data_IF_870734425974
#
_entry.id   IF_870734425974
#
_cell.length_a   1.000
_cell.length_b   1.000
_cell.length_c   1.000
_cell.angle_alpha   90.00
_cell.angle_beta   90.00
_cell.angle_gamma   90.00
#
_symmetry.space_group_name_H-M   'P 1'
#
loop_
_entity.id
_entity.type
_entity.pdbx_description
1 polymer ?
#
# COMPACT_ATOMS: atom_id res chain seq x y z
N UNK A 1 21.43 13.52 1.53
CA UNK A 1 20.34 13.57 0.77
C UNK A 1 19.27 13.74 1.77
N UNK A 2 18.60 15.14 1.68
CA UNK A 2 17.85 15.47 2.40
C UNK A 2 16.22 15.08 1.80
N UNK A 3 15.52 15.16 2.75
CA UNK A 3 14.07 14.49 2.87
C UNK A 3 13.09 15.49 3.20
N UNK A 4 13.35 16.98 2.52
CA UNK A 4 13.04 18.39 2.68
C UNK A 4 11.19 18.38 2.04
N UNK A 5 10.21 17.58 1.50
CA UNK A 5 9.51 17.77 0.76
C UNK A 5 8.71 16.79 0.76
N UNK A 6 8.61 16.08 1.58
CA UNK A 6 7.48 14.84 2.09
C UNK A 6 7.07 15.03 3.56
N UNK A 7 5.93 15.04 3.92
CA UNK A 7 5.06 14.44 4.58
C UNK A 7 4.94 12.74 5.14
N UNK A 8 5.44 12.22 6.19
CA UNK A 8 5.32 10.84 6.40
C UNK A 8 4.06 10.56 7.61
N UNK A 9 3.06 10.24 7.44
CA UNK A 9 1.93 10.21 8.16
C UNK A 9 1.99 8.51 8.70
N UNK A 10 2.31 8.39 10.02
CA UNK A 10 2.48 7.41 10.58
C UNK A 10 1.03 7.08 11.24
N UNK A 11 0.68 5.65 10.79
CA UNK A 11 -0.42 4.48 10.82
C UNK A 11 -0.43 4.00 12.67
N UNK A 12 -1.18 3.48 13.28
CA UNK A 12 -1.68 2.85 14.29
C UNK A 12 -2.61 1.76 14.10
N UNK A 13 -2.52 0.49 14.23
CA UNK A 13 -3.57 -0.42 14.34
C UNK A 13 -4.70 -0.30 14.79
N UNK A 14 -6.34 0.12 14.38
CA UNK A 14 -6.97 0.13 15.10
C UNK A 14 -7.58 -1.35 15.94
N UNK A 15 -7.01 -2.52 15.57
CA UNK A 15 -7.34 -3.35 15.86
C UNK A 15 -6.06 -4.64 16.11
N UNK A 16 -5.81 -5.01 17.16
CA UNK A 16 -4.88 -5.79 17.34
C UNK A 16 -5.22 -7.51 17.34
N UNK A 17 -6.33 -7.94 16.28
CA UNK A 17 -6.77 -9.15 15.80
C UNK A 17 -7.25 -9.35 14.26
N UNK A 18 -7.10 -10.07 13.61
CA UNK A 18 -7.23 -10.60 12.21
C UNK A 18 -8.19 -12.13 12.40
N UNK A 19 -8.74 -12.57 11.40
CA UNK A 19 -8.92 -13.84 10.56
C UNK A 19 -7.98 -14.37 10.05
N UNK A 20 -7.58 -15.49 10.60
CA UNK A 20 -6.58 -16.63 10.10
C UNK A 20 -6.68 -16.97 8.79
N UNK A 21 -5.80 -16.78 7.52
CA UNK A 21 -6.22 -17.02 6.10
C UNK A 21 -6.51 -18.45 6.00
N UNK A 22 -5.24 -19.61 6.61
CA UNK A 22 -5.39 -20.96 6.78
C UNK A 22 -6.75 -21.35 7.26
N UNK A 23 -7.00 -21.02 9.02
CA UNK A 23 -8.24 -21.89 9.47
C UNK A 23 -9.50 -21.13 9.86
N UNK A 24 -9.59 -19.97 9.48
CA UNK A 24 -10.68 -18.65 9.47
C UNK A 24 -10.96 -18.30 11.38
N UNK A 25 -10.00 -18.83 12.08
CA UNK A 25 -10.07 -18.63 13.74
C UNK A 25 -9.75 -17.25 13.54
N UNK A 26 -10.31 -16.48 14.35
CA UNK A 26 -9.60 -14.86 15.04
C UNK A 26 -8.34 -15.36 15.88
N UNK A 27 -7.47 -14.51 15.24
CA UNK A 27 -6.21 -14.44 15.96
C UNK A 27 -5.60 -13.08 16.30
N UNK A 28 -4.90 -12.85 17.76
CA UNK A 28 -4.32 -11.83 18.20
C UNK A 28 -2.90 -11.62 18.61
N UNK A 29 -2.21 -13.09 18.11
CA UNK A 29 -0.78 -12.95 18.70
C UNK A 29 -0.07 -12.38 17.23
N UNK A 30 0.77 -11.33 17.56
CA UNK A 30 1.72 -10.79 16.53
C UNK A 30 3.07 -11.42 16.82
N UNK A 31 3.50 -12.01 15.51
CA UNK A 31 4.62 -12.57 15.72
C UNK A 31 5.52 -11.46 14.80
N UNK A 32 5.17 -10.57 14.25
CA UNK A 32 6.35 -9.69 13.66
C UNK A 32 5.77 -8.24 13.05
N UNK A 33 6.03 -7.30 13.21
CA UNK A 33 5.33 -6.08 12.48
C UNK A 33 6.75 -5.55 11.97
N UNK A 34 6.34 -5.16 10.40
CA UNK A 34 7.38 -4.93 9.91
C UNK A 34 7.00 -3.60 8.67
N UNK A 35 6.79 -2.27 9.12
CA UNK A 35 5.89 -1.21 8.63
C UNK A 35 6.51 -0.93 7.20
N UNK A 36 5.70 -0.66 6.38
CA UNK A 36 6.00 -0.41 5.08
C UNK A 36 5.44 1.26 4.86
N UNK A 37 6.50 1.97 3.76
CA UNK A 37 5.97 3.21 3.14
C UNK A 37 5.11 3.29 1.86
N UNK A 38 3.77 3.67 2.17
CA UNK A 38 3.11 4.11 1.16
C UNK A 38 2.72 4.58 0.51
N UNK A 39 3.04 4.82 -0.68
CA UNK A 39 3.23 6.79 -1.50
C UNK A 39 1.17 6.98 -1.51
N UNK A 40 0.83 8.56 -1.17
CA UNK A 40 0.10 8.30 -1.03
C UNK A 40 -0.68 10.05 -1.96
N UNK A 41 -1.72 10.33 -2.11
CA UNK A 41 -2.00 11.61 -2.40
C UNK A 41 -1.12 12.70 -1.80
N UNK A 42 -0.86 13.55 -2.66
CA UNK A 42 0.14 14.85 -1.83
C UNK A 42 -0.98 15.99 -0.94
N UNK A 43 -0.33 16.47 -0.41
CA UNK A 43 -1.45 17.15 0.99
C UNK A 43 -0.94 18.68 0.95
N UNK A 44 -1.40 19.05 0.34
CA UNK A 44 -0.37 20.79 0.15
C UNK A 44 0.46 20.78 -0.65
N UNK A 45 0.32 20.16 -2.14
CA UNK A 45 1.39 20.10 -2.91
C UNK A 45 2.89 19.35 -2.54
N UNK A 46 2.72 18.81 -1.20
CA UNK A 46 3.46 17.93 -0.57
C UNK A 46 3.21 16.29 -0.86
N UNK A 47 4.70 15.77 -1.38
CA UNK A 47 4.56 14.14 -1.56
C UNK A 47 4.22 13.83 -0.01
N UNK A 48 3.05 12.91 -0.49
CA UNK A 48 2.51 11.95 1.08
C UNK A 48 3.15 10.48 0.98
N UNK A 49 3.63 9.93 2.09
CA UNK A 49 3.83 8.93 2.49
C UNK A 49 3.24 7.98 3.90
N UNK A 50 2.60 6.91 4.14
CA UNK A 50 2.06 6.48 4.76
C UNK A 50 3.18 5.16 5.58
N UNK A 51 3.12 5.47 6.10
CA UNK A 51 3.62 4.50 7.27
C UNK A 51 3.09 3.22 7.68
N UNK A 52 2.34 1.93 7.14
CA UNK A 52 1.73 1.70 7.33
C UNK A 52 2.02 0.20 8.17
N UNK A 53 1.94 0.20 9.39
CA UNK A 53 2.17 -1.56 10.01
C UNK A 53 1.44 -2.49 8.94
N UNK A 54 3.06 -3.60 9.13
CA UNK A 54 2.47 -4.29 8.63
C UNK A 54 2.95 -6.25 8.97
N UNK A 55 1.56 -6.57 9.74
CA UNK A 55 2.15 -6.95 11.43
C UNK A 55 1.59 -8.60 10.42
N UNK A 56 1.97 -9.71 10.72
CA UNK A 56 2.42 -10.97 10.52
C UNK A 56 1.77 -11.81 11.93
N UNK A 57 0.90 -12.22 11.84
CA UNK A 57 0.15 -12.71 13.00
C UNK A 57 0.34 -14.45 13.06
N UNK A 58 0.63 -14.91 14.52
CA UNK A 58 0.92 -16.40 14.42
C UNK A 58 -0.88 -17.04 14.54
N UNK A 59 -1.19 -18.30 13.95
CA UNK A 59 -2.39 -18.58 15.03
C UNK A 59 -1.92 -19.99 15.51
N UNK A 60 -2.60 -20.27 16.67
CA UNK A 60 -2.15 -21.16 17.94
C UNK A 60 -3.16 -22.49 17.26
N UNK A 61 -4.07 -22.34 16.34
CA UNK A 61 -4.92 -23.46 16.06
C UNK A 61 -4.56 -24.17 14.94
N UNK A 62 -3.99 -23.70 13.66
CA UNK A 62 -3.47 -24.24 12.54
C UNK A 62 -2.01 -24.03 12.48
N UNK A 63 -0.93 -23.57 13.18
CA UNK A 63 -0.08 -23.50 13.51
C UNK A 63 0.56 -22.38 12.49
N UNK A 64 -0.07 -22.06 11.56
CA UNK A 64 0.60 -21.02 10.55
C UNK A 64 0.17 -19.52 10.58
N UNK A 65 0.73 -18.60 9.50
CA UNK A 65 1.48 -17.03 9.76
C UNK A 65 0.10 -16.97 9.01
N UNK A 66 -0.08 -15.79 9.32
CA UNK A 66 -1.01 -14.81 8.39
C UNK A 66 -0.22 -13.53 8.22
N UNK A 67 -0.58 -13.12 7.44
CA UNK A 67 -0.09 -11.54 7.24
C UNK A 67 -1.61 -10.91 6.93
N UNK A 68 -2.12 -9.55 7.59
CA UNK A 68 -3.08 -8.95 7.34
C UNK A 68 -2.94 -8.59 5.76
N UNK A 69 -4.55 -8.32 5.26
CA UNK A 69 -4.96 -7.64 4.18
C UNK A 69 -4.84 -6.33 4.17
N UNK A 70 -4.13 -5.53 3.29
CA UNK A 70 -4.62 -3.73 3.24
C UNK A 70 -5.00 -3.63 2.07
N UNK A 71 -5.89 -3.42 2.08
CA UNK A 71 -6.90 -3.69 0.84
C UNK A 71 -6.81 -1.87 0.04
N UNK A 72 -6.30 -1.16 0.80
CA UNK A 72 -6.23 0.18 0.38
C UNK A 72 -5.03 0.28 -0.28
N UNK A 73 -3.98 -1.25 -0.12
CA UNK A 73 -2.83 -0.53 -0.60
C UNK A 73 -2.71 -1.69 -1.94
N UNK A 74 -1.98 -1.25 -3.00
CA UNK A 74 -2.14 -1.62 -4.03
C UNK A 74 -1.18 -3.02 -4.10
N UNK A 75 -1.31 -3.74 -5.09
CA UNK A 75 -0.74 -5.55 -4.41
C UNK A 75 0.56 -5.34 -5.26
N UNK A 76 0.92 -4.22 -6.59
CA UNK A 76 2.10 -4.98 -7.76
C UNK A 76 3.38 -3.18 -6.43
N UNK A 77 2.54 -2.48 -6.03
CA UNK A 77 3.52 -1.40 -5.64
C UNK A 77 3.34 -0.68 -4.55
N UNK A 78 3.91 -0.07 -3.77
CA UNK A 78 3.34 0.38 -2.44
C UNK A 78 2.48 1.48 -2.54
N UNK A 79 1.67 1.65 -2.94
CA UNK A 79 0.92 3.11 -3.43
C UNK A 79 -0.41 2.64 -2.58
N UNK A 80 -0.78 3.48 -2.37
CA UNK A 80 -2.66 3.61 -2.05
C UNK A 80 -3.27 3.44 -3.66
N UNK A 81 -4.63 2.33 -3.05
CA UNK A 81 -5.72 2.37 -4.16
C UNK A 81 -5.56 3.97 -5.14
N UNK A 82 -6.61 4.54 -3.89
CA UNK A 82 -6.46 6.10 -4.25
C UNK A 82 -5.49 7.10 -5.24
N UNK A 83 -3.93 6.76 -4.31
CA UNK A 83 -3.07 6.99 -5.14
C UNK A 83 -2.82 6.72 -6.86
N UNK A 84 -2.85 5.09 -7.12
CA UNK A 84 -3.01 4.80 -8.18
C UNK A 84 -4.41 5.43 -9.56
N UNK A 85 -5.08 5.66 -8.77
CA UNK A 85 -6.64 6.06 -9.36
C UNK A 85 -6.34 7.62 -9.61
N UNK A 86 -5.85 8.45 -8.64
CA UNK A 86 -5.55 9.76 -9.05
C UNK A 86 -4.83 9.54 -10.24
N UNK A 87 -3.50 9.03 -10.63
CA UNK A 87 -2.67 9.07 -11.50
C UNK A 87 -3.14 8.28 -12.93
N UNK A 88 -4.12 7.54 -12.79
CA UNK A 88 -4.78 6.82 -13.60
C UNK A 88 -5.88 7.96 -14.84
N UNK A 89 -6.14 9.16 -13.37
CA UNK A 89 -7.14 10.32 -14.16
C UNK A 89 -6.45 11.03 -14.44
N UNK A 90 -5.11 11.63 -14.24
CA UNK A 90 -4.34 12.39 -14.33
C UNK A 90 -3.68 12.04 -16.02
N UNK A 91 -3.29 10.95 -16.52
CA UNK A 91 -3.05 10.49 -17.60
C UNK A 91 -4.32 10.57 -18.74
N UNK A 92 -5.09 10.79 -18.49
CA UNK A 92 -6.15 11.40 -19.23
C UNK A 92 -6.27 12.87 -19.45
N UNK A 93 -5.58 13.62 -18.82
CA UNK A 93 -5.45 15.00 -18.57
C UNK A 93 -4.26 15.98 -19.69
N UNK A 94 -3.13 14.65 -19.27
CA UNK A 94 -1.84 15.25 -19.66
C UNK A 94 -1.01 13.79 -20.05
N UNK A 95 0.17 13.64 -20.54
CA UNK A 95 0.86 13.24 -21.18
C UNK A 95 1.56 12.22 -19.86
N UNK A 96 2.21 10.78 -20.42
CA UNK A 96 2.87 9.85 -19.40
C UNK A 96 3.95 10.62 -19.23
N UNK A 97 4.55 11.67 -19.87
CA UNK A 97 6.01 12.61 -19.01
C UNK A 97 5.42 13.52 -18.86
N UNK A 98 4.48 13.96 -18.81
CA UNK A 98 4.08 15.31 -18.15
C UNK A 98 3.36 14.62 -16.43
N UNK A 99 3.19 13.34 -16.37
CA UNK A 99 2.55 13.16 -14.94
C UNK A 99 3.87 12.77 -14.15
N UNK A 100 4.59 11.94 -15.47
CA UNK A 100 6.27 11.69 -14.53
C UNK A 100 6.50 12.52 -13.86
N UNK A 101 6.84 13.43 -14.38
CA UNK A 101 7.21 14.94 -14.35
C UNK A 101 6.73 15.46 -12.51
N UNK A 102 5.42 15.48 -13.34
CA UNK A 102 4.33 16.15 -11.62
C UNK A 102 4.75 15.27 -10.52
N UNK A 103 4.60 14.25 -10.54
CA UNK A 103 4.72 13.08 -9.51
C UNK A 103 5.69 12.41 -9.09
N UNK A 104 7.03 13.34 -9.59
CA UNK A 104 7.97 12.51 -9.54
C UNK A 104 8.21 11.10 -9.45
N UNK A 105 8.02 10.33 -11.01
CA UNK A 105 7.45 9.05 -10.86
C UNK A 105 8.53 8.84 -12.28
N UNK A 106 8.56 7.36 -12.66
CA UNK A 106 9.67 6.66 -13.61
C UNK A 106 8.50 6.46 -15.00
N UNK A 107 8.41 6.72 -15.96
CA UNK A 107 7.75 6.54 -16.90
C UNK A 107 6.74 4.89 -17.08
N UNK A 108 7.68 3.98 -16.38
CA UNK A 108 7.30 2.15 -16.28
C UNK A 108 6.25 2.99 -14.71
N UNK A 109 6.35 3.51 -13.67
CA UNK A 109 5.46 3.75 -12.74
C UNK A 109 4.07 4.56 -12.86
N UNK A 110 4.83 5.08 -13.89
CA UNK A 110 2.91 5.53 -14.48
C UNK A 110 2.33 4.85 -15.29
N UNK A 111 2.92 4.04 -15.90
CA UNK A 111 2.79 3.13 -17.17
C UNK A 111 1.28 1.25 -16.66
N UNK A 112 2.46 1.59 -15.32
CA UNK A 112 2.11 0.59 -14.12
C UNK A 112 0.71 0.72 -13.67
N UNK A 113 0.74 1.89 -13.32
CA UNK A 113 -0.63 2.48 -12.36
C UNK A 113 -1.69 2.95 -13.65
N UNK A 114 -1.56 2.64 -14.84
CA UNK A 114 -2.88 2.76 -15.99
C UNK A 114 -3.38 1.84 -16.27
N UNK A 115 -2.88 0.50 -16.01
CA UNK A 115 -3.03 -0.68 -16.02
C UNK A 115 -3.95 -1.93 -15.08
N UNK A 116 -4.99 -2.08 -15.32
CA UNK A 116 -6.42 -2.58 -14.06
C UNK A 116 -5.79 -4.14 -14.01
N UNK A 117 -4.79 -4.36 -13.53
CA UNK A 117 -4.73 -5.66 -13.23
C UNK A 117 -5.37 -6.44 -12.46
N UNK A 118 -6.56 -7.58 -12.47
CA UNK A 118 -7.23 -8.30 -11.39
C UNK A 118 -6.07 -8.75 -10.47
N UNK A 119 -6.40 -8.30 -9.19
CA UNK A 119 -5.58 -9.34 -8.03
C UNK A 119 -5.59 -10.48 -8.29
N UNK A 120 -4.29 -11.60 -8.83
CA UNK A 120 -4.56 -13.25 -8.99
C UNK A 120 -4.88 -13.44 -7.74
N UNK A 121 -6.38 -14.06 -7.68
CA UNK A 121 -6.94 -14.46 -6.69
C UNK A 121 -5.60 -16.12 -6.00
N UNK A 122 -5.42 -15.66 -5.04
CA UNK A 122 -4.27 -17.01 -4.37
C UNK A 122 -2.76 -15.93 -4.32
N UNK A 123 -2.38 -15.56 -3.57
CA UNK A 123 -1.24 -15.97 -2.71
C UNK A 123 -0.88 -14.86 -1.22
N UNK A 124 -1.92 -15.62 -0.43
CA UNK A 124 -1.63 -15.40 1.21
C UNK A 124 -0.89 -16.74 1.33
#
# INVERSE_FOLDING_TARGET
MELEHHVVLKLELTSKEMVCSHCGQTITKINQNRPILVRDLAIFGRSVYLQVPRCQFYCPHCQHYSTEALPFVDWERPYTQRYKTYIYQQVKQATIEQVSQNEGLSRDQVDRSIVMRLRPLGII
#
